data_IF_933503699386
#
_entry.id   IF_933503699386
#
_cell.length_a   1.000
_cell.length_b   1.000
_cell.length_c   1.000
_cell.angle_alpha   90.00
_cell.angle_beta   90.00
_cell.angle_gamma   90.00
#
_symmetry.space_group_name_H-M   'P 1'
#
loop_
_entity.id
_entity.type
_entity.pdbx_description
1 polymer ?
#
# COMPACT_ATOMS: atom_id res chain seq x y z
N UNK A 1 6.99 -12.10 2.47
CA UNK A 1 7.87 -11.36 1.79
C UNK A 1 7.88 -11.28 0.14
N UNK A 2 8.04 -10.09 -0.14
CA UNK A 2 8.23 -9.77 -1.96
C UNK A 2 9.04 -9.44 -2.04
N UNK A 3 9.28 -10.79 -3.18
CA UNK A 3 9.79 -11.07 -4.72
C UNK A 3 9.65 -10.34 -6.12
N UNK A 4 10.93 -9.40 -6.47
CA UNK A 4 9.97 -9.08 -7.89
C UNK A 4 12.08 -9.47 -8.74
N UNK A 5 11.44 -10.67 -9.66
CA UNK A 5 12.89 -10.58 -10.67
C UNK A 5 12.92 -10.27 -12.00
N UNK A 6 13.44 -9.34 -12.61
CA UNK A 6 13.60 -8.83 -13.86
C UNK A 6 12.21 -8.37 -14.38
N UNK A 7 11.59 -7.30 -13.43
CA UNK A 7 10.57 -6.66 -13.74
C UNK A 7 10.52 -5.71 -14.69
N UNK A 8 9.30 -5.12 -15.68
CA UNK A 8 9.45 -4.70 -16.92
C UNK A 8 7.97 -3.93 -17.01
N UNK A 9 8.89 -2.82 -17.10
CA UNK A 9 6.84 -1.69 -17.53
C UNK A 9 7.41 -0.84 -18.94
N UNK A 10 6.16 -0.91 -19.35
CA UNK A 10 6.35 0.24 -20.61
C UNK A 10 5.03 0.74 -20.29
N UNK A 11 4.77 2.35 -21.01
CA UNK A 11 3.77 3.38 -21.15
C UNK A 11 3.96 3.52 -22.54
N UNK A 12 3.27 2.54 -23.38
CA UNK A 12 3.19 2.13 -24.61
C UNK A 12 4.26 1.59 -25.57
N UNK A 13 5.33 2.66 -26.17
CA UNK A 13 6.70 2.40 -26.56
C UNK A 13 7.41 2.60 -25.56
N UNK A 14 7.55 3.28 -24.60
CA UNK A 14 7.97 3.89 -23.63
C UNK A 14 8.43 3.08 -22.47
N UNK A 15 9.91 2.58 -22.74
CA UNK A 15 10.36 1.74 -21.35
C UNK A 15 10.94 2.07 -19.91
N UNK A 16 9.76 2.18 -19.38
CA UNK A 16 9.86 2.67 -17.71
C UNK A 16 10.63 2.09 -16.46
N UNK A 17 10.36 0.70 -16.27
CA UNK A 17 11.04 -0.57 -15.49
C UNK A 17 12.13 -0.83 -16.48
N UNK A 18 12.92 -1.18 -15.97
CA UNK A 18 14.13 -1.96 -16.75
C UNK A 18 14.77 -3.69 -15.74
N UNK A 19 14.15 -4.22 -16.06
CA UNK A 19 14.40 -5.74 -15.08
C UNK A 19 14.93 -5.31 -13.77
N UNK A 20 13.93 -4.78 -13.08
CA UNK A 20 13.56 -4.62 -11.61
C UNK A 20 13.86 -5.67 -10.54
N UNK A 21 15.22 -5.57 -9.88
CA UNK A 21 15.06 -6.80 -8.98
C UNK A 21 14.86 -6.36 -7.74
N UNK A 22 14.05 -6.40 -6.91
CA UNK A 22 14.06 -6.29 -5.32
C UNK A 22 13.63 -7.53 -4.70
N UNK A 23 14.06 -7.61 -3.24
CA UNK A 23 13.42 -8.38 -2.68
C UNK A 23 13.15 -7.76 -0.70
N UNK A 24 11.80 -7.86 -0.38
CA UNK A 24 11.54 -7.11 0.41
C UNK A 24 11.16 -8.44 1.73
N UNK A 25 12.25 -8.38 2.90
CA UNK A 25 11.78 -9.11 4.15
C UNK A 25 11.12 -9.10 5.03
N UNK A 26 10.62 -9.81 5.56
CA UNK A 26 9.95 -9.48 7.00
C UNK A 26 10.26 -8.66 7.98
N UNK A 27 10.08 -7.11 8.22
CA UNK A 27 10.57 -6.40 9.32
C UNK A 27 11.16 -5.34 8.52
N UNK A 28 11.90 -5.50 7.27
CA UNK A 28 12.76 -5.15 6.63
C UNK A 28 11.45 -3.20 5.92
N UNK A 29 12.70 -2.57 5.65
CA UNK A 29 12.03 -1.27 4.96
C UNK A 29 12.91 -1.07 4.39
N UNK A 30 12.27 -0.51 2.52
CA UNK A 30 13.37 -0.23 1.77
C UNK A 30 12.87 1.51 1.32
N UNK A 31 13.89 1.85 0.92
CA UNK A 31 13.72 3.54 0.59
C UNK A 31 13.94 3.56 -0.91
N UNK A 32 13.39 3.79 -2.02
CA UNK A 32 13.33 3.50 -3.04
C UNK A 32 13.79 5.44 -3.57
N UNK A 33 14.71 5.67 -3.85
CA UNK A 33 15.44 6.94 -4.09
C UNK A 33 15.65 7.08 -5.44
N UNK A 34 15.92 7.98 -6.56
CA UNK A 34 15.57 8.55 -7.56
C UNK A 34 14.90 10.04 -8.01
N UNK A 35 15.61 10.48 -9.02
CA UNK A 35 14.91 11.69 -9.43
C UNK A 35 13.75 11.30 -9.67
N UNK A 36 12.88 12.57 -9.86
CA UNK A 36 11.48 12.19 -10.80
C UNK A 36 11.52 12.25 -11.86
N UNK A 37 10.48 11.00 -12.06
CA UNK A 37 10.19 10.24 -13.73
C UNK A 37 11.29 9.23 -14.28
N UNK A 38 12.16 8.60 -13.17
CA UNK A 38 12.65 7.73 -13.07
C UNK A 38 12.00 6.24 -13.00
N UNK A 39 10.61 6.46 -12.47
CA UNK A 39 9.84 4.88 -12.34
C UNK A 39 9.53 5.00 -11.23
N UNK A 40 9.95 5.35 -9.80
CA UNK A 40 9.48 5.07 -8.61
C UNK A 40 8.23 4.76 -7.95
N UNK A 41 7.26 5.83 -8.74
CA UNK A 41 5.52 5.52 -8.65
C UNK A 41 4.67 4.50 -9.79
N UNK A 42 5.62 4.66 -10.34
CA UNK A 42 5.70 3.17 -11.60
C UNK A 42 5.69 1.98 -10.94
N UNK A 43 7.05 1.63 -10.23
CA UNK A 43 6.91 0.54 -9.20
C UNK A 43 5.93 0.11 -8.45
N UNK A 44 6.17 1.15 -7.84
CA UNK A 44 5.15 0.96 -6.50
C UNK A 44 3.03 0.37 -6.86
N UNK A 45 3.08 0.99 -8.07
CA UNK A 45 1.40 1.11 -8.66
C UNK A 45 2.36 -0.72 -9.48
N UNK A 46 3.12 -0.72 -10.10
CA UNK A 46 2.85 -2.66 -10.36
C UNK A 46 3.44 -3.10 -9.18
N UNK A 47 3.56 -3.17 -8.17
CA UNK A 47 3.78 -3.91 -6.97
C UNK A 47 2.36 -3.61 -6.25
N UNK A 48 1.02 -2.47 -6.48
CA UNK A 48 0.29 -2.73 -6.11
C UNK A 48 -0.98 -2.91 -7.21
N UNK A 49 -1.34 -3.46 -8.10
CA UNK A 49 -1.86 -4.13 -9.35
C UNK A 49 -2.26 -3.05 -9.56
N UNK A 50 -2.03 -1.83 -9.62
CA UNK A 50 -3.04 -0.32 -10.37
C UNK A 50 -2.07 -0.57 -11.85
N UNK A 51 -0.89 -0.87 -12.31
CA UNK A 51 -0.30 -1.06 -13.80
C UNK A 51 0.00 -2.59 -13.65
N UNK A 52 -0.05 -2.98 -14.95
CA UNK A 52 0.43 -4.56 -15.38
C UNK A 52 2.03 -4.19 -15.27
N UNK A 53 2.68 -5.54 -15.17
CA UNK A 53 3.95 -6.01 -15.50
C UNK A 53 4.07 -6.39 -17.63
N UNK A 54 4.95 -5.97 -18.09
CA UNK A 54 5.16 -6.67 -19.59
C UNK A 54 5.92 -8.11 -19.50
N UNK A 55 6.89 -8.30 -18.00
CA UNK A 55 7.59 -9.20 -18.39
C UNK A 55 8.48 -9.14 -17.13
N UNK A 56 8.87 -9.95 -16.18
CA UNK A 56 9.81 -10.87 -14.84
C UNK A 56 8.58 -11.47 -14.17
N UNK A 57 8.64 -11.04 -12.86
CA UNK A 57 8.22 -12.01 -12.18
C UNK A 57 7.85 -10.81 -10.83
N UNK A 58 6.77 -11.37 -10.06
CA UNK A 58 6.59 -10.61 -8.81
C UNK A 58 5.75 -11.74 -8.20
N UNK A 59 6.31 -12.47 -6.78
CA UNK A 59 6.07 -13.20 -5.76
C UNK A 59 5.91 -12.81 -3.91
N UNK A 60 4.58 -13.02 -3.56
CA UNK A 60 4.28 -12.67 -2.39
C UNK A 60 4.20 -14.09 -1.30
N UNK A 61 4.96 -14.02 -0.42
CA UNK A 61 4.92 -14.73 0.36
C UNK A 61 4.86 -14.67 2.12
N UNK A 62 3.47 -15.00 2.60
CA UNK A 62 3.38 -14.73 3.74
C UNK A 62 3.33 -15.98 4.75
N UNK A 63 3.63 -15.85 5.70
CA UNK A 63 4.39 -16.52 6.68
C UNK A 63 3.24 -18.01 7.36
N UNK A 64 4.25 -19.04 6.96
CA UNK A 64 3.10 -20.25 6.90
C UNK A 64 2.34 -20.25 5.57
N UNK A 65 1.93 -19.92 4.56
CA UNK A 65 1.84 -20.06 3.51
C UNK A 65 2.47 -20.21 2.07
N UNK A 66 2.04 -21.08 1.28
CA UNK A 66 2.68 -20.92 -0.13
C UNK A 66 2.87 -19.78 -0.70
N UNK A 67 4.50 -19.75 -1.67
CA UNK A 67 4.38 -18.24 -2.51
C UNK A 67 3.15 -18.18 -3.66
N UNK A 68 2.76 -17.10 -3.91
CA UNK A 68 1.89 -16.54 -4.85
C UNK A 68 2.59 -16.03 -5.44
N UNK A 69 1.94 -15.70 -6.99
CA UNK A 69 2.43 -15.09 -8.22
C UNK A 69 1.73 -14.11 -7.98
N UNK A 70 2.10 -12.65 -7.58
CA UNK A 70 1.34 -11.48 -8.19
C UNK A 70 0.50 -10.99 -8.90
N UNK A 71 1.17 -11.57 -10.02
CA UNK A 71 1.13 -11.15 -11.52
C UNK A 71 -0.13 -11.40 -12.09
N UNK A 72 -1.21 -12.35 -12.05
CA UNK A 72 -1.95 -12.41 -12.23
C UNK A 72 -3.53 -11.92 -11.16
N UNK A 73 -2.89 -10.96 -10.24
CA UNK A 73 -3.74 -10.72 -9.34
C UNK A 73 -4.64 -9.27 -9.52
N UNK A 74 -5.54 -8.92 -9.18
CA UNK A 74 -5.96 -7.87 -9.51
C UNK A 74 -5.67 -6.95 -8.15
N UNK A 75 -5.71 -5.58 -8.33
CA UNK A 75 -5.36 -4.68 -7.20
C UNK A 75 -6.12 -5.20 -5.57
N UNK A 76 -7.34 -5.62 -5.90
CA UNK A 76 -8.42 -5.38 -4.72
C UNK A 76 -7.90 -6.74 -4.24
N UNK A 77 -7.20 -7.92 -5.11
CA UNK A 77 -6.84 -9.54 -4.81
C UNK A 77 -5.96 -9.60 -4.09
N UNK A 78 -4.77 -8.55 -4.35
CA UNK A 78 -3.37 -7.91 -3.72
C UNK A 78 -3.97 -7.45 -2.08
N UNK A 79 -4.80 -6.15 -2.01
CA UNK A 79 -5.64 -6.25 -0.96
C UNK A 79 -5.59 -6.46 -0.47
N UNK A 80 -6.41 -7.60 -0.57
CA UNK A 80 -7.22 -9.22 0.43
C UNK A 80 -6.06 -10.12 0.52
N UNK A 81 -5.11 -10.37 -0.08
CA UNK A 81 -3.78 -10.76 0.91
C UNK A 81 -2.78 -10.22 1.74
N UNK A 82 -3.16 -9.29 1.90
CA UNK A 82 -2.61 -7.90 2.57
C UNK A 82 -1.22 -6.98 2.34
N UNK A 83 -1.23 -6.64 1.24
CA UNK A 83 -0.69 -5.76 0.14
C UNK A 83 -1.15 -3.98 0.39
N UNK A 84 -0.96 -3.67 1.56
CA UNK A 84 -1.36 -1.97 1.96
C UNK A 84 -0.99 -1.10 0.88
N UNK A 85 -1.28 -0.35 0.40
CA UNK A 85 -1.19 0.99 -1.01
C UNK A 85 -1.44 2.22 -0.31
N UNK A 86 -0.58 3.06 -0.01
CA UNK A 86 -0.82 4.02 -0.03
C UNK A 86 -0.12 5.39 -0.92
N UNK A 87 -1.37 5.79 -1.79
CA UNK A 87 -1.22 6.69 -3.20
C UNK A 87 -0.41 8.04 -2.62
N UNK A 88 0.12 8.64 -3.97
CA UNK A 88 0.41 10.00 -3.36
C UNK A 88 -0.11 11.19 -3.12
N UNK A 89 -1.36 10.84 -3.94
CA UNK A 89 -2.45 12.08 -3.38
C UNK A 89 -3.16 11.27 -1.61
N UNK A 90 -2.72 10.66 -1.33
CA UNK A 90 -3.40 9.99 0.07
C UNK A 90 -4.70 9.75 -0.30
N UNK A 91 -6.17 9.59 -0.74
CA UNK A 91 -6.82 9.35 -0.97
C UNK A 91 -7.61 8.79 0.17
N UNK A 92 -7.68 9.69 1.31
CA UNK A 92 -8.68 9.24 1.95
C UNK A 92 -10.13 10.42 1.97
N UNK A 93 -10.99 9.53 2.63
CA UNK A 93 -12.25 10.15 2.81
C UNK A 93 -12.64 11.58 3.67
N UNK A 94 -12.29 12.79 2.40
CA UNK A 94 -12.39 13.72 2.85
C UNK A 94 -13.74 14.31 3.74
N UNK A 95 -14.20 13.63 3.50
CA UNK A 95 -16.29 14.21 4.19
C UNK A 95 -16.43 13.64 5.55
N UNK A 96 -15.98 12.09 5.74
CA UNK A 96 -15.89 11.50 6.84
C UNK A 96 -14.38 11.99 7.86
N UNK A 97 -15.16 11.26 9.12
CA UNK A 97 -14.31 11.91 10.22
C UNK A 97 -12.83 10.64 9.91
N UNK A 98 -11.97 11.05 10.99
CA UNK A 98 -11.13 9.93 10.92
C UNK A 98 -11.32 8.49 11.15
N UNK A 99 -11.99 8.48 12.43
CA UNK A 99 -12.43 7.22 13.13
C UNK A 99 -13.12 7.09 11.83
N UNK A 100 -14.10 6.79 11.11
CA UNK A 100 -15.23 6.62 10.38
C UNK A 100 -13.99 6.32 8.93
N UNK A 101 -13.15 6.75 8.77
CA UNK A 101 -12.18 6.33 7.66
C UNK A 101 -11.74 5.49 8.23
N UNK A 102 -11.06 5.29 8.95
CA UNK A 102 -10.86 3.81 10.00
C UNK A 102 -11.54 2.14 9.89
N UNK A 103 -12.77 2.89 10.14
CA UNK A 103 -13.74 1.66 10.24
C UNK A 103 -14.25 1.68 8.90
N UNK A 104 -14.44 2.30 8.02
CA UNK A 104 -13.90 1.61 6.68
C UNK A 104 -12.80 0.62 6.12
N UNK A 105 -11.92 0.91 6.42
CA UNK A 105 -10.55 0.12 5.87
C UNK A 105 -10.69 -1.13 6.93
N UNK A 106 -11.07 -1.05 8.47
CA UNK A 106 -11.06 -2.22 9.57
C UNK A 106 -12.16 -3.25 8.46
N UNK A 107 -13.29 -2.26 7.82
CA UNK A 107 -14.73 -3.42 7.29
C UNK A 107 -14.43 -3.88 6.03
N UNK A 108 -13.02 -3.38 5.45
CA UNK A 108 -13.11 -4.22 3.88
C UNK A 108 -11.10 -5.23 4.38
N UNK A 109 -10.73 -5.07 5.31
CA UNK A 109 -10.15 -6.07 5.78
C UNK A 109 -10.67 -7.19 6.24
N UNK A 110 -9.32 -8.14 6.25
CA UNK A 110 -9.59 -9.47 6.21
C UNK A 110 -10.37 -9.90 7.37
N UNK A 111 -11.17 -10.63 7.27
CA UNK A 111 -12.12 -11.24 8.08
C UNK A 111 -11.60 -12.16 9.25
N UNK A 112 -11.27 -11.55 10.35
CA UNK A 112 -10.26 -12.26 11.77
C UNK A 112 -8.64 -12.00 11.81
N UNK A 113 -8.56 -10.39 11.03
CA UNK A 113 -7.21 -9.60 11.58
C UNK A 113 -7.62 -8.90 12.61
N UNK A 114 -7.29 -9.12 13.83
CA UNK A 114 -7.15 -8.69 14.95
C UNK A 114 -6.91 -6.99 15.35
N UNK A 115 -6.54 -6.31 13.91
CA UNK A 115 -6.62 -4.81 14.28
C UNK A 115 -7.76 -4.45 14.95
N UNK A 116 -7.90 -4.36 16.68
CA UNK A 116 -8.95 -3.78 16.87
C UNK A 116 -8.51 -2.02 16.56
N UNK A 117 -9.64 -1.09 16.56
CA UNK A 117 -9.43 0.13 16.05
C UNK A 117 -8.55 0.98 17.27
N UNK A 118 -8.68 0.27 17.96
CA UNK A 118 -7.74 0.93 19.25
C UNK A 118 -5.87 0.65 19.33
N UNK A 119 -5.64 -0.63 18.77
CA UNK A 119 -4.07 -0.76 17.77
C UNK A 119 -3.81 0.37 17.15
N UNK A 120 -4.59 0.43 16.13
CA UNK A 120 -4.16 1.99 15.45
C UNK A 120 -3.93 2.89 16.10
N UNK A 121 -4.38 3.22 17.23
CA UNK A 121 -4.29 4.78 18.22
C UNK A 121 -3.17 4.30 18.72
N UNK A 122 -2.83 3.27 19.10
CA UNK A 122 -1.50 3.29 19.99
C UNK A 122 0.10 3.93 18.87
N UNK A 123 -0.18 3.32 17.41
CA UNK A 123 0.42 3.46 16.41
C UNK A 123 0.87 5.27 16.30
N UNK A 124 -0.49 5.37 16.52
CA UNK A 124 -1.05 6.78 15.64
C UNK A 124 -1.55 7.60 16.78
N UNK A 125 -1.27 7.85 17.72
CA UNK A 125 -1.57 8.68 18.90
C UNK A 125 -2.23 9.98 18.51
N UNK A 126 -1.42 10.69 17.86
CA UNK A 126 -2.35 12.00 17.01
C UNK A 126 -3.71 11.71 16.48
N UNK A 127 -3.81 10.56 15.75
CA UNK A 127 -5.27 10.26 15.48
C UNK A 127 -6.49 10.54 16.01
N UNK A 128 -5.91 9.79 17.59
CA UNK A 128 -7.13 9.69 18.37
C UNK A 128 -7.43 10.97 18.90
N UNK A 129 -6.60 11.96 19.25
CA UNK A 129 -6.90 13.47 19.55
C UNK A 129 -8.23 13.37 18.42
N UNK A 130 -7.67 13.65 17.12
CA UNK A 130 -8.63 14.14 15.82
C UNK A 130 -10.35 13.15 15.56
N UNK A 131 -9.76 12.28 16.21
CA UNK A 131 -10.69 11.02 15.79
C UNK A 131 -12.19 11.70 14.87
N UNK A 132 -12.43 12.96 16.11
CA UNK A 132 -14.11 13.31 15.90
C UNK A 132 -13.91 14.42 14.13
N UNK A 133 -12.62 14.59 13.73
CA UNK A 133 -12.36 15.61 12.89
C UNK A 133 -12.02 15.03 11.54
N UNK A 134 -13.26 15.90 10.28
CA UNK A 134 -13.48 15.23 9.16
C UNK A 134 -11.68 15.40 8.55
N UNK A 135 -11.82 14.63 7.70
CA UNK A 135 -10.60 14.20 6.92
C UNK A 135 -9.96 15.56 5.77
N UNK A 136 -10.96 16.30 5.54
CA UNK A 136 -10.65 18.10 4.96
C UNK A 136 -9.91 18.87 5.46
N UNK A 137 -10.66 18.70 7.53
CA UNK A 137 -9.92 19.18 8.38
C UNK A 137 -8.73 19.64 8.49
N UNK A 138 -7.90 18.26 8.24
CA UNK A 138 -7.01 18.04 8.85
C UNK A 138 -5.75 18.63 8.07
N UNK A 139 -4.43 18.55 9.12
CA UNK A 139 -2.90 19.18 8.35
C UNK A 139 -2.60 18.08 6.98
N UNK A 140 -1.96 18.68 6.28
CA UNK A 140 -1.28 17.53 5.40
C UNK A 140 -0.90 16.46 6.14
N UNK A 141 0.21 16.43 6.75
CA UNK A 141 1.29 15.50 7.79
C UNK A 141 -0.47 14.30 8.08
N UNK A 142 -1.10 15.17 9.39
CA UNK A 142 -2.03 14.20 9.55
C UNK A 142 -3.04 13.39 8.60
N UNK A 143 -2.74 13.75 7.32
CA UNK A 143 -3.57 13.27 6.12
C UNK A 143 -3.30 11.98 5.63
N UNK A 144 -1.63 12.09 6.03
CA UNK A 144 -0.45 11.23 5.52
C UNK A 144 -0.49 10.11 6.35
N UNK A 145 -0.98 10.61 7.93
CA UNK A 145 -1.23 9.53 9.11
C UNK A 145 -2.12 9.01 8.85
N UNK A 146 -3.46 9.36 8.05
CA UNK A 146 -4.42 8.60 8.50
C UNK A 146 -4.36 7.75 7.09
N UNK A 147 -4.04 8.29 6.14
CA UNK A 147 -3.88 6.85 4.62
C UNK A 147 -2.82 5.92 5.16
N UNK A 148 -1.93 6.34 6.06
CA UNK A 148 -0.76 5.33 6.52
C UNK A 148 -1.87 4.46 7.42
N UNK A 149 -2.27 4.40 8.48
CA UNK A 149 -3.17 4.02 9.19
C UNK A 149 -4.12 2.79 8.76
N UNK A 150 -4.97 3.59 7.65
CA UNK A 150 -6.03 2.90 6.82
C UNK A 150 -4.98 1.60 6.29
N UNK A 151 -3.68 1.79 5.51
CA UNK A 151 -2.74 0.88 4.85
C UNK A 151 -2.44 -0.33 5.99
N UNK A 152 -2.38 0.21 6.99
CA UNK A 152 -1.71 -0.91 8.39
C UNK A 152 -2.71 -1.71 8.84
N UNK A 153 -4.15 -1.19 8.76
CA UNK A 153 -5.15 -2.14 9.15
C UNK A 153 -5.67 -3.32 7.83
#
# INVERSE_FOLDING_TARGET
MLNLQAVNHFYGNQHSLWNVDLVLRPGECIGVLGREGMGKTTLVNCIAGHLPVASGRMTWHDIGAPPQDLTPLSAQSRSAIGIGYVPQDKRIFSQLSVEENLHIALAAGKPGANASGGEIYEHFPELYALRQRKGASLSDDDQYQLALARALI
#
